data_IF_416047263025
#
_entry.id   IF_416047263025
#
_cell.length_a   1.000
_cell.length_b   1.000
_cell.length_c   1.000
_cell.angle_alpha   90.00
_cell.angle_beta   90.00
_cell.angle_gamma   90.00
#
_symmetry.space_group_name_H-M   'P 1'
#
loop_
_entity.id
_entity.type
_entity.pdbx_description
1 polymer ?
#
# COMPACT_ATOMS: atom_id res chain seq x y z
N UNK A 1 -11.49 -14.10 -8.50
CA UNK A 1 -9.55 -14.79 -8.43
C UNK A 1 -9.91 -14.53 -6.94
N UNK A 2 -9.65 -15.86 -6.33
CA UNK A 2 -9.27 -16.63 -4.44
C UNK A 2 -7.96 -17.12 -4.79
N UNK A 3 -7.87 -16.67 -3.24
CA UNK A 3 -6.09 -16.87 -2.34
C UNK A 3 -6.41 -18.46 -2.63
N UNK A 4 -7.06 -19.34 -2.93
CA UNK A 4 -6.97 -20.83 -2.77
C UNK A 4 -6.35 -21.11 -4.09
N UNK A 5 -6.60 -20.43 -5.23
CA UNK A 5 -5.64 -20.57 -6.35
C UNK A 5 -4.65 -19.96 -6.77
N UNK A 6 -3.92 -19.52 -5.55
CA UNK A 6 -2.78 -18.61 -5.78
C UNK A 6 -1.54 -19.09 -4.88
N UNK A 7 -2.16 -20.17 -3.54
CA UNK A 7 -1.84 -20.58 -2.34
C UNK A 7 -0.30 -21.09 -2.88
N UNK A 8 -0.53 -21.83 -4.11
CA UNK A 8 0.79 -22.75 -4.20
C UNK A 8 1.53 -22.51 -5.08
N UNK A 9 0.96 -21.24 -5.90
CA UNK A 9 2.12 -20.74 -6.55
C UNK A 9 3.65 -20.06 -6.17
N UNK A 10 4.79 -20.20 -7.08
CA UNK A 10 6.23 -20.27 -6.73
C UNK A 10 5.81 -18.77 -6.06
N UNK A 11 7.14 -18.56 -5.19
CA UNK A 11 7.53 -17.53 -4.58
C UNK A 11 7.71 -16.49 -5.48
N UNK A 12 7.94 -16.64 -6.58
CA UNK A 12 8.63 -15.36 -7.49
C UNK A 12 6.75 -14.82 -8.07
N UNK A 13 5.96 -15.55 -8.39
CA UNK A 13 4.64 -15.38 -9.10
C UNK A 13 3.79 -14.65 -8.26
N UNK A 14 3.70 -15.11 -6.69
CA UNK A 14 2.93 -14.90 -5.87
C UNK A 14 3.20 -13.65 -5.47
N UNK A 15 5.18 -12.37 -5.31
CA UNK A 15 4.79 -11.62 -5.17
C UNK A 15 5.11 -10.90 -6.63
N UNK A 16 5.48 -11.41 -7.22
CA UNK A 16 4.79 -10.75 -9.06
C UNK A 16 3.31 -10.01 -8.83
N UNK A 17 2.27 -10.76 -8.55
CA UNK A 17 0.72 -10.91 -8.42
C UNK A 17 0.48 -9.31 -7.18
N UNK A 18 0.99 -9.96 -6.02
CA UNK A 18 0.60 -9.52 -4.38
C UNK A 18 1.17 -8.19 -4.13
N UNK A 19 2.55 -8.20 -4.62
CA UNK A 19 3.62 -6.52 -4.58
C UNK A 19 4.56 -7.63 -3.38
N UNK A 20 3.98 -8.32 -2.13
CA UNK A 20 4.85 -9.03 -1.25
C UNK A 20 4.88 -10.67 -0.94
N UNK A 21 5.67 -10.62 -0.47
CA UNK A 21 6.54 -11.85 0.22
C UNK A 21 5.39 -12.84 0.31
N UNK A 22 5.09 -13.86 0.65
CA UNK A 22 4.35 -15.43 1.48
C UNK A 22 4.59 -14.93 2.54
N UNK A 23 5.58 -14.74 3.61
CA UNK A 23 5.99 -14.11 5.16
C UNK A 23 5.28 -13.30 5.04
N UNK A 24 5.33 -12.08 4.45
CA UNK A 24 4.93 -10.74 4.90
C UNK A 24 3.34 -10.93 4.52
N UNK A 25 2.55 -11.72 3.72
CA UNK A 25 1.33 -11.73 3.31
C UNK A 25 0.50 -12.69 4.44
N UNK A 26 1.31 -13.64 4.73
CA UNK A 26 0.92 -14.24 6.27
C UNK A 26 0.69 -13.31 7.74
N UNK A 27 1.65 -12.42 7.91
CA UNK A 27 1.62 -11.65 8.78
C UNK A 27 0.63 -10.79 8.98
N UNK A 28 0.38 -10.29 7.91
CA UNK A 28 -0.89 -9.44 7.72
C UNK A 28 -2.36 -9.99 7.32
N UNK A 29 -2.05 -11.30 7.31
CA UNK A 29 -3.61 -11.75 7.49
C UNK A 29 -3.20 -12.44 9.24
N UNK A 30 -2.75 -12.44 9.78
CA UNK A 30 -2.74 -12.56 11.10
C UNK A 30 -3.25 -11.52 11.82
N UNK A 31 -2.88 -9.97 11.35
CA UNK A 31 -3.05 -9.00 11.60
C UNK A 31 -4.29 -9.05 11.66
N UNK A 32 -4.71 -8.79 10.57
CA UNK A 32 -6.46 -8.77 9.75
C UNK A 32 -7.15 -9.69 10.83
N UNK A 33 -7.10 -10.86 11.02
CA UNK A 33 -7.84 -11.87 11.65
C UNK A 33 -8.01 -11.51 12.70
N UNK A 34 -7.12 -11.04 13.83
CA UNK A 34 -6.76 -10.03 14.93
C UNK A 34 -7.79 -8.86 15.27
N UNK A 35 -7.30 -8.04 14.60
CA UNK A 35 -8.15 -6.64 14.39
C UNK A 35 -9.47 -6.38 13.91
N UNK A 36 -10.27 -7.57 12.99
CA UNK A 36 -11.25 -7.66 12.39
C UNK A 36 -12.25 -8.54 12.95
N UNK A 37 -13.24 -8.07 13.98
CA UNK A 37 -14.48 -8.88 14.06
C UNK A 37 -15.00 -10.20 13.40
N UNK A 38 -15.36 -10.94 13.64
CA UNK A 38 -16.30 -11.92 13.11
C UNK A 38 -17.76 -11.27 13.69
N UNK A 39 -18.30 -10.24 13.69
CA UNK A 39 -19.50 -10.26 13.43
C UNK A 39 -20.58 -9.84 12.60
N UNK A 40 -21.65 -10.45 12.97
CA UNK A 40 -22.60 -9.74 12.13
C UNK A 40 -22.49 -11.09 11.07
N UNK A 41 -23.24 -10.91 9.82
CA UNK A 41 -23.39 -11.86 8.60
C UNK A 41 -21.74 -11.85 7.92
N UNK A 42 -21.71 -12.79 7.61
CA UNK A 42 -20.28 -13.45 7.11
C UNK A 42 -20.52 -13.13 5.70
N UNK A 43 -18.82 -12.50 5.47
CA UNK A 43 -18.77 -11.41 4.76
C UNK A 43 -18.76 -12.68 3.37
N UNK A 44 -18.76 -12.22 2.07
CA UNK A 44 -18.77 -12.99 0.58
C UNK A 44 -17.45 -13.74 0.37
N UNK A 45 -16.48 -12.53 1.03
CA UNK A 45 -15.06 -12.88 0.69
C UNK A 45 -14.70 -13.18 1.97
N UNK A 46 -13.39 -14.58 2.28
CA UNK A 46 -12.58 -14.73 2.90
C UNK A 46 -12.18 -13.98 3.24
N UNK A 47 -10.93 -13.69 4.54
CA UNK A 47 -10.09 -12.87 5.06
C UNK A 47 -8.66 -12.99 3.89
N UNK A 48 -8.67 -14.09 3.79
CA UNK A 48 -7.18 -14.21 2.85
C UNK A 48 -7.76 -13.43 1.34
N UNK A 49 -8.51 -13.87 1.10
CA UNK A 49 -9.58 -12.86 -0.44
C UNK A 49 -9.14 -11.59 -0.27
N UNK A 50 -9.57 -10.23 1.25
CA UNK A 50 -10.11 -9.54 1.16
C UNK A 50 -9.13 -8.71 1.39
N UNK A 51 -7.52 -9.46 1.72
CA UNK A 51 -6.17 -9.47 2.16
C UNK A 51 -5.86 -9.17 0.69
N UNK A 52 -6.21 -10.40 -0.32
CA UNK A 52 -5.30 -10.07 -1.63
C UNK A 52 -5.80 -9.28 -2.85
N UNK A 53 -7.57 -9.32 -2.84
CA UNK A 53 -7.99 -8.14 -3.29
C UNK A 53 -7.11 -6.70 -2.94
N UNK A 54 -7.32 -6.06 -2.05
CA UNK A 54 -6.81 -5.06 -1.19
C UNK A 54 -4.99 -4.83 -1.78
N UNK A 55 -4.32 -5.80 -1.72
CA UNK A 55 -3.10 -5.97 -2.29
C UNK A 55 -3.07 -6.07 -4.11
N UNK A 56 -4.02 -6.35 -4.43
CA UNK A 56 -3.76 -6.07 -6.07
C UNK A 56 -4.71 -4.41 -6.64
N UNK A 57 -5.25 -3.98 -5.67
CA UNK A 57 -5.57 -2.24 -6.07
C UNK A 57 -4.40 -2.31 -5.52
N UNK A 58 -3.74 -1.92 -4.77
CA UNK A 58 -2.49 -1.10 -4.82
C UNK A 58 -1.23 -1.73 -5.40
N UNK A 59 -1.24 -2.54 -5.96
CA UNK A 59 0.13 -3.23 -6.96
C UNK A 59 -0.53 -2.84 -8.53
N UNK A 60 -1.35 -2.80 -8.88
CA UNK A 60 -2.38 -2.64 -9.94
C UNK A 60 -2.81 -1.77 -10.83
N UNK A 61 -2.82 -0.76 -9.92
CA UNK A 61 -3.61 0.36 -10.13
C UNK A 61 -4.74 0.52 -10.90
N UNK A 62 -5.47 -0.91 -10.84
CA UNK A 62 -7.06 -0.89 -11.65
C UNK A 62 -7.99 -0.17 -10.89
N UNK A 63 -8.95 0.06 -11.26
CA UNK A 63 -10.12 1.28 -11.07
C UNK A 63 -11.00 -0.82 -9.71
N UNK A 64 -11.43 0.17 -8.82
CA UNK A 64 -12.31 -0.94 -7.76
C UNK A 64 -13.17 -1.26 -8.37
N UNK A 65 -14.09 -0.75 -10.02
CA UNK A 65 -14.72 -1.36 -10.92
C UNK A 65 -14.41 -2.83 -11.82
N UNK A 66 -13.38 -2.90 -11.75
CA UNK A 66 -12.37 -3.72 -12.43
C UNK A 66 -12.45 -4.91 -11.12
N UNK A 67 -12.15 -4.58 -10.11
CA UNK A 67 -11.43 -5.27 -9.22
C UNK A 67 -13.08 -6.24 -8.76
N UNK A 68 -14.06 -5.26 -8.68
CA UNK A 68 -15.21 -5.46 -8.27
C UNK A 68 -15.87 -6.61 -9.51
N UNK A 69 -15.48 -6.77 -10.76
CA UNK A 69 -15.98 -7.14 -11.91
C UNK A 69 -14.84 -8.95 -11.39
N UNK A 70 -13.53 -9.02 -11.16
CA UNK A 70 -12.87 -9.95 -11.19
C UNK A 70 -13.37 -10.54 -9.69
N UNK A 71 -13.85 -10.38 -8.68
CA UNK A 71 -14.55 -11.00 -7.42
C UNK A 71 -15.93 -11.35 -7.27
N UNK A 72 -16.77 -10.84 -8.53
CA UNK A 72 -17.92 -10.56 -8.36
C UNK A 72 -19.14 -10.14 -7.30
N UNK A 73 -18.01 -8.83 -6.56
CA UNK A 73 -18.78 -8.02 -6.06
C UNK A 73 -19.00 -6.54 -6.54
N UNK A 74 -19.71 -5.50 -5.59
CA UNK A 74 -20.17 -4.32 -5.80
C UNK A 74 -19.06 -3.08 -5.92
N UNK A 75 -18.91 -2.21 -6.80
CA UNK A 75 -17.48 -1.52 -6.19
C UNK A 75 -17.38 -0.54 -4.64
N UNK A 76 -19.13 -0.52 -4.14
CA UNK A 76 -19.41 0.11 -3.21
C UNK A 76 -18.61 -0.77 -1.62
N UNK A 77 -18.49 -2.51 -1.90
CA UNK A 77 -18.51 -3.07 -1.59
C UNK A 77 -16.60 -3.31 -1.22
N UNK A 78 -15.82 -3.76 -2.61
CA UNK A 78 -15.31 -3.37 -2.84
C UNK A 78 -13.74 -1.90 -2.49
N UNK A 79 -14.29 -0.63 -1.91
CA UNK A 79 -14.12 0.01 -2.05
C UNK A 79 -14.13 0.41 -0.24
N UNK A 80 -15.58 -0.17 0.37
CA UNK A 80 -15.30 -0.47 2.14
C UNK A 80 -14.27 -1.51 2.58
N UNK A 81 -13.60 -2.97 1.69
CA UNK A 81 -13.16 -3.74 2.05
C UNK A 81 -11.85 -3.47 2.18
N UNK A 82 -11.36 -2.61 1.00
CA UNK A 82 -9.96 -1.90 1.30
C UNK A 82 -10.25 -0.95 2.31
N UNK A 83 -11.07 -0.03 2.59
CA UNK A 83 -10.62 0.72 3.91
C UNK A 83 -10.69 0.15 5.27
N UNK A 84 -11.26 -0.90 5.11
CA UNK A 84 -10.94 -2.26 6.62
C UNK A 84 -10.28 -2.89 6.17
N UNK A 85 -9.23 -3.40 5.35
CA UNK A 85 -8.16 -3.77 5.85
C UNK A 85 -6.83 -2.81 5.54
N UNK A 86 -7.42 -1.96 5.33
CA UNK A 86 -6.37 -0.21 5.60
C UNK A 86 -6.20 -0.18 6.96
N UNK A 87 -7.59 0.52 7.66
CA UNK A 87 -7.15 0.51 9.12
C UNK A 87 -7.02 -0.35 9.77
N UNK A 88 -7.55 -2.14 9.53
CA UNK A 88 -6.66 -2.66 10.51
C UNK A 88 -5.26 -2.45 10.20
N UNK A 89 -4.74 -2.79 9.02
CA UNK A 89 -2.91 -2.95 8.94
C UNK A 89 -2.68 -1.76 10.03
N UNK A 90 -3.14 -0.36 9.27
CA UNK A 90 -2.41 0.61 10.20
C UNK A 90 -2.75 0.66 11.56
N UNK A 91 -3.54 0.10 12.26
CA UNK A 91 -4.41 -0.01 13.55
C UNK A 91 -3.42 -0.85 14.66
N UNK A 92 -2.94 -2.04 13.82
CA UNK A 92 -1.53 -2.76 14.42
C UNK A 92 -0.44 -2.26 14.46
N UNK A 93 -0.27 -1.33 14.11
CA UNK A 93 1.50 -0.53 13.92
C UNK A 93 2.38 -1.20 13.73
N UNK A 94 2.16 -2.48 13.40
CA UNK A 94 3.13 -3.11 12.86
C UNK A 94 4.24 -3.03 11.18
N UNK A 95 2.41 -2.21 10.22
CA UNK A 95 2.92 -1.84 9.28
C UNK A 95 3.30 -0.23 8.79
N UNK A 96 3.62 0.32 10.05
CA UNK A 96 4.26 1.86 9.99
C UNK A 96 5.31 2.04 9.03
N UNK A 97 5.42 2.81 8.29
CA UNK A 97 6.39 3.60 8.01
C UNK A 97 7.58 4.07 9.54
N UNK A 98 8.90 3.91 8.93
CA UNK A 98 9.75 4.43 10.61
C UNK A 98 9.52 5.95 10.25
N UNK A 99 9.15 6.23 11.43
CA UNK A 99 9.11 8.32 11.67
C UNK A 99 10.87 8.50 11.44
N UNK A 100 10.33 10.34 10.89
CA UNK A 100 11.42 10.98 10.72
C UNK A 100 12.64 10.69 11.93
N UNK A 101 12.09 10.69 13.06
CA UNK A 101 13.28 10.57 13.97
C UNK A 101 14.61 9.06 14.08
N UNK A 102 13.49 7.86 13.08
CA UNK A 102 14.67 6.77 13.42
C UNK A 102 15.32 6.73 12.09
N UNK A 103 15.21 7.71 11.13
CA UNK A 103 16.01 8.48 9.82
C UNK A 103 16.80 9.71 10.48
N UNK A 104 17.14 9.89 11.57
CA UNK A 104 18.07 10.46 12.45
C UNK A 104 18.91 9.26 13.28
N UNK A 105 20.55 9.56 12.51
CA UNK A 105 21.32 8.49 13.05
C UNK A 105 21.77 8.47 14.67
N UNK A 106 21.92 7.10 15.11
CA UNK A 106 22.50 7.54 16.00
C UNK A 106 23.54 6.21 15.92
N UNK A 107 22.73 4.74 15.52
CA UNK A 107 23.31 3.26 15.28
C UNK A 107 22.64 2.58 14.06
N UNK A 108 22.08 3.48 13.15
CA UNK A 108 20.73 2.91 11.90
C UNK A 108 21.92 2.77 10.91
N UNK A 109 22.53 2.01 10.46
CA UNK A 109 23.27 2.43 8.87
C UNK A 109 22.02 2.33 7.44
N UNK A 110 21.90 3.59 7.38
CA UNK A 110 20.88 4.06 6.02
C UNK A 110 21.48 3.81 4.72
N UNK A 111 21.54 2.71 3.76
CA UNK A 111 22.62 2.31 2.97
C UNK A 111 22.08 3.13 1.34
N UNK A 112 20.91 3.45 1.44
CA UNK A 112 20.29 4.06 0.36
C UNK A 112 19.01 4.84 0.79
N UNK A 113 19.01 6.18 0.78
CA UNK A 113 17.66 7.10 0.80
C UNK A 113 17.55 7.61 -0.95
N UNK A 114 16.26 6.91 -1.36
CA UNK A 114 15.67 7.31 -2.57
C UNK A 114 14.49 8.18 -2.22
N UNK A 115 14.96 9.45 -2.21
CA UNK A 115 14.02 10.42 -2.55
C UNK A 115 13.26 10.85 -4.15
N UNK A 116 11.74 10.93 -4.35
CA UNK A 116 10.98 11.18 -5.84
C UNK A 116 10.81 12.58 -5.19
N UNK A 117 10.96 13.30 -6.05
CA UNK A 117 10.04 14.70 -6.34
C UNK A 117 9.72 14.97 -7.38
N UNK A 118 8.39 15.26 -7.32
CA UNK A 118 7.70 15.47 -8.41
C UNK A 118 7.46 17.17 -9.09
N UNK A 119 7.38 17.87 -10.29
CA UNK A 119 7.44 18.91 -9.92
C UNK A 119 5.99 18.84 -10.67
N UNK A 120 5.15 20.22 -9.95
CA UNK A 120 3.71 20.48 -10.58
C UNK A 120 4.23 21.70 -10.76
N UNK A 121 3.52 21.99 -11.92
CA UNK A 121 3.19 23.21 -12.50
C UNK A 121 2.01 24.08 -12.10
N UNK A 122 2.97 24.96 -11.66
CA UNK A 122 1.63 26.07 -10.83
C UNK A 122 1.65 27.23 -11.46
N UNK A 123 -0.29 27.75 -12.07
CA UNK A 123 -0.54 27.98 -12.98
C UNK A 123 0.06 30.21 -12.60
N UNK A 124 0.30 30.55 -13.14
CA UNK A 124 0.60 32.02 -12.87
C UNK A 124 -0.71 32.90 -12.60
N UNK A 125 -0.64 33.39 -11.79
CA UNK A 125 -1.83 34.41 -11.33
C UNK A 125 -1.37 35.82 -12.15
N UNK A 126 -2.47 36.03 -13.43
CA UNK A 126 -2.06 36.93 -14.06
C UNK A 126 -1.71 38.17 -14.02
N UNK A 127 -1.90 38.83 -12.55
CA UNK A 127 -1.29 40.17 -12.42
C UNK A 127 -0.26 40.26 -11.52
N UNK A 128 0.78 39.51 -10.89
CA UNK A 128 1.75 39.23 -10.45
C UNK A 128 2.92 39.02 -11.67
N UNK A 129 3.89 39.54 -11.88
CA UNK A 129 5.11 39.70 -12.92
C UNK A 129 6.43 38.85 -11.53
N UNK A 130 6.30 38.95 -10.24
CA UNK A 130 6.99 38.66 -9.14
C UNK A 130 7.25 37.17 -8.66
N UNK A 131 7.82 35.98 -9.06
CA UNK A 131 8.38 34.93 -7.96
C UNK A 131 7.22 33.92 -7.69
N UNK A 132 7.03 32.64 -8.42
CA UNK A 132 7.01 31.51 -7.72
C UNK A 132 7.25 30.77 -8.54
N UNK A 133 8.24 30.16 -8.86
CA UNK A 133 8.91 29.18 -9.18
C UNK A 133 9.42 27.91 -7.88
N UNK A 134 8.68 27.45 -7.27
CA UNK A 134 9.27 26.23 -6.17
C UNK A 134 9.64 25.06 -7.25
N UNK A 135 11.12 25.18 -7.61
CA UNK A 135 11.95 24.05 -7.96
C UNK A 135 12.02 23.25 -7.01
N UNK A 136 11.33 22.31 -6.23
CA UNK A 136 11.81 21.06 -5.73
C UNK A 136 12.79 20.56 -6.12
N UNK A 137 13.63 20.88 -5.81
CA UNK A 137 15.01 19.68 -6.42
C UNK A 137 15.14 18.68 -5.53
N UNK A 138 15.51 17.15 -6.09
CA UNK A 138 15.70 15.90 -5.72
C UNK A 138 17.17 16.31 -5.21
N UNK A 139 17.16 15.78 -3.75
CA UNK A 139 18.90 15.45 -3.79
C UNK A 139 18.83 14.03 -2.87
N UNK A 140 19.88 13.65 -4.33
CA UNK A 140 20.40 12.10 -3.63
C UNK A 140 21.51 12.09 -2.78
N UNK A 141 21.33 11.57 -1.62
CA UNK A 141 22.69 11.48 -0.89
C UNK A 141 23.10 9.84 -1.39
N UNK A 142 24.47 9.73 -1.48
CA UNK A 142 25.07 8.70 -1.70
C UNK A 142 25.84 9.01 -0.62
N UNK A 143 25.78 7.75 0.28
CA UNK A 143 27.22 8.02 1.78
C UNK A 143 27.81 6.44 1.26
N UNK A 144 29.32 7.34 0.99
CA UNK A 144 30.16 6.10 0.82
C UNK A 144 30.64 5.78 2.01
N UNK A 145 31.26 4.16 1.93
CA UNK A 145 31.93 4.02 3.50
C UNK A 145 33.20 4.46 3.38
#
# INVERSE_FOLDING_TARGET
>A
MRYENIKDWKKSDFKRLTGVKRETFEKMLAVINKELPNFGRPPKLNRADQLLMTLMYWREYRTQFHIAGSYGLSEATVCRTIKKVEEALMRSGEFRLPGKKVLQPSDTLIEIVLVDASEQPIERPKKSKNNTTAAKRSVILKKHK
#
